data_IF_577271710721
#
_entry.id   IF_577271710721
#
_cell.length_a   1.000
_cell.length_b   1.000
_cell.length_c   1.000
_cell.angle_alpha   90.00
_cell.angle_beta   90.00
_cell.angle_gamma   90.00
#
_symmetry.space_group_name_H-M   'P 1'
#
loop_
_entity.id
_entity.type
_entity.pdbx_description
1 polymer ?
#
# COMPACT_ATOMS: atom_id res chain seq x y z
N UNK A 1 -14.48 7.07 7.17
CA UNK A 1 -14.28 6.36 6.45
C UNK A 1 -15.41 5.69 5.74
N UNK A 2 -17.12 5.77 6.44
CA UNK A 2 -18.04 5.58 6.09
C UNK A 2 -18.28 4.25 6.32
N UNK A 3 -19.58 3.27 5.49
CA UNK A 3 -19.92 2.07 6.64
C UNK A 3 -18.71 1.04 4.97
N UNK A 4 -18.25 -0.08 5.98
CA UNK A 4 -17.43 -0.69 5.33
C UNK A 4 -17.53 -1.48 4.12
N UNK A 5 -19.28 -1.88 3.94
CA UNK A 5 -19.80 -2.40 2.88
C UNK A 5 -19.77 -1.31 1.23
N UNK A 6 -19.67 0.18 1.35
CA UNK A 6 -19.79 0.88 0.71
C UNK A 6 -18.95 0.56 -0.87
N UNK A 7 -19.72 0.41 -1.86
CA UNK A 7 -18.95 0.19 -3.14
C UNK A 7 -18.77 1.60 -4.24
N UNK A 8 -19.28 2.77 -3.36
CA UNK A 8 -19.55 3.79 -4.24
C UNK A 8 -17.87 4.71 -3.65
N UNK A 9 -16.98 3.96 -3.17
CA UNK A 9 -15.78 4.09 -2.64
C UNK A 9 -14.42 4.57 -3.95
N UNK A 10 -13.94 5.31 -4.42
CA UNK A 10 -12.96 4.35 -5.45
C UNK A 10 -12.33 3.75 -4.71
N UNK A 11 -11.76 2.62 -5.47
CA UNK A 11 -11.18 1.27 -5.11
C UNK A 11 -12.26 0.16 -4.42
N UNK A 12 -13.21 0.61 -4.08
CA UNK A 12 -14.04 -0.15 -3.75
C UNK A 12 -14.66 -0.82 -1.89
N UNK A 13 -15.35 -1.35 -1.68
CA UNK A 13 -15.47 -1.69 -0.17
C UNK A 13 -14.03 -1.86 0.56
N UNK A 14 -14.23 -1.80 1.86
CA UNK A 14 -13.05 -2.51 3.38
C UNK A 14 -12.82 -3.71 2.60
N UNK A 15 -11.97 -4.09 2.72
CA UNK A 15 -11.21 -5.38 2.40
C UNK A 15 -10.34 -5.35 3.40
N UNK A 16 -9.80 -6.78 3.35
CA UNK A 16 -8.91 -7.51 4.11
C UNK A 16 -7.72 -8.54 3.56
N UNK A 17 -6.76 -8.26 4.03
CA UNK A 17 -5.77 -9.59 3.72
C UNK A 17 -5.11 -9.77 4.77
N UNK A 18 -4.59 -11.78 5.50
CA UNK A 18 -3.93 -12.10 6.34
C UNK A 18 -2.79 -12.39 5.85
N UNK A 19 -2.14 -12.43 6.54
CA UNK A 19 -0.69 -12.45 6.32
C UNK A 19 0.14 -13.57 7.53
N UNK A 20 0.52 -14.76 7.29
CA UNK A 20 1.09 -15.36 8.16
C UNK A 20 2.40 -16.08 8.08
N UNK A 21 3.39 -15.60 9.13
CA UNK A 21 4.65 -16.08 8.98
C UNK A 21 4.57 -17.15 8.70
N UNK A 22 6.04 -17.89 8.26
CA UNK A 22 6.12 -19.24 8.20
C UNK A 22 6.79 -20.32 9.07
N UNK A 23 7.74 -19.24 9.77
CA UNK A 23 8.47 -19.63 11.06
C UNK A 23 7.77 -19.47 12.49
N UNK A 24 7.07 -18.72 12.72
CA UNK A 24 6.38 -18.86 14.43
C UNK A 24 4.59 -18.41 14.26
N UNK A 25 3.94 -18.78 13.27
CA UNK A 25 2.46 -18.57 12.80
C UNK A 25 2.02 -16.88 13.43
N UNK A 26 2.84 -15.85 13.12
CA UNK A 26 2.49 -14.39 13.27
C UNK A 26 1.67 -14.44 12.57
N UNK A 27 0.83 -13.39 12.52
CA UNK A 27 -0.27 -13.33 11.73
C UNK A 27 -0.65 -11.73 11.88
N UNK A 28 -0.24 -11.42 9.98
CA UNK A 28 -0.39 -9.54 10.27
C UNK A 28 -1.82 -9.59 9.40
N UNK A 29 -2.37 -8.27 9.49
CA UNK A 29 -3.53 -8.08 8.35
C UNK A 29 -3.22 -6.55 7.75
N UNK A 30 -3.63 -7.10 7.00
CA UNK A 30 -3.53 -5.86 5.97
C UNK A 30 -4.81 -5.14 5.65
N UNK A 31 -5.58 -4.05 5.77
CA UNK A 31 -7.07 -3.65 5.73
C UNK A 31 -6.68 -2.17 4.85
N UNK A 32 -7.35 -2.40 3.78
CA UNK A 32 -7.71 -1.12 2.80
C UNK A 32 -8.82 -1.20 1.87
N UNK A 33 -9.18 -0.81 1.12
CA UNK A 33 -9.98 -0.66 -0.10
C UNK A 33 -9.47 -2.38 -0.90
N UNK A 34 -11.01 -2.46 -1.28
CA UNK A 34 -10.91 -4.19 -2.21
C UNK A 34 -9.47 -3.92 -3.51
N UNK A 35 -9.27 -3.17 -4.05
CA UNK A 35 -8.31 -2.92 -5.50
C UNK A 35 -6.77 -3.04 -4.69
N UNK A 36 -6.70 -2.10 -3.74
CA UNK A 36 -5.63 -1.85 -3.18
C UNK A 36 -4.86 -3.22 -2.59
N UNK A 37 -5.75 -3.56 -1.64
CA UNK A 37 -5.51 -5.19 -0.86
C UNK A 37 -5.43 -5.75 -1.83
N UNK A 38 -5.90 -6.18 -3.06
CA UNK A 38 -5.59 -7.14 -3.88
C UNK A 38 -4.02 -6.88 -4.64
N UNK A 39 -4.17 -5.98 -5.11
CA UNK A 39 -2.28 -5.02 -5.26
C UNK A 39 -1.62 -5.28 -4.36
N UNK A 40 -1.87 -5.34 -3.34
CA UNK A 40 -0.77 -5.28 -1.85
C UNK A 40 -0.64 -7.05 -1.72
N UNK A 41 -1.77 -7.63 -2.07
CA UNK A 41 -1.10 -9.32 -2.10
C UNK A 41 -0.45 -9.66 -3.02
N UNK A 42 -0.26 -9.00 -4.42
CA UNK A 42 0.40 -10.21 -5.46
C UNK A 42 1.94 -9.24 -4.87
N UNK A 43 2.18 -8.01 -4.55
CA UNK A 43 3.12 -7.56 -4.25
C UNK A 43 3.67 -7.91 -3.44
N UNK A 44 3.44 -8.49 -2.00
CA UNK A 44 3.90 -8.67 -0.77
C UNK A 44 3.92 -10.57 -1.04
N UNK A 45 3.20 -10.96 -1.46
CA UNK A 45 3.40 -12.28 -1.83
C UNK A 45 4.70 -12.64 -2.97
N UNK A 46 5.15 -11.70 -3.56
CA UNK A 46 6.25 -11.81 -4.88
C UNK A 46 7.34 -10.97 -4.13
N UNK A 47 7.53 -10.24 -3.28
CA UNK A 47 8.52 -9.98 -2.51
C UNK A 47 9.10 -10.28 -0.81
N UNK A 48 7.83 -10.99 -0.23
CA UNK A 48 7.99 -11.67 0.86
C UNK A 48 7.56 -13.00 1.09
N UNK A 49 7.86 -13.55 -0.07
CA UNK A 49 7.50 -15.10 -0.10
C UNK A 49 8.23 -15.77 0.40
N UNK A 50 9.44 -15.46 1.37
CA UNK A 50 10.33 -16.87 1.71
C UNK A 50 10.03 -16.00 2.96
N UNK A 51 9.24 -15.88 3.86
CA UNK A 51 8.64 -15.83 5.07
C UNK A 51 7.36 -15.87 5.41
N UNK A 52 6.40 -15.72 3.45
CA UNK A 52 4.97 -16.22 3.80
C UNK A 52 4.73 -17.64 3.74
N UNK A 53 3.64 -18.26 5.04
CA UNK A 53 2.90 -19.22 5.30
C UNK A 53 1.64 -19.47 3.84
N UNK A 54 1.94 -20.35 3.25
CA UNK A 54 0.79 -20.65 1.91
C UNK A 54 -0.43 -20.76 2.42
N UNK A 55 -0.26 -20.83 4.05
CA UNK A 55 -1.84 -20.02 4.79
C UNK A 55 -2.24 -18.64 4.57
N UNK A 56 -1.47 -17.84 3.92
CA UNK A 56 -1.65 -16.46 3.76
C UNK A 56 -2.72 -16.23 3.00
N UNK A 57 -3.76 -14.98 2.64
CA UNK A 57 -4.84 -14.76 2.08
C UNK A 57 -4.63 -14.59 0.59
N UNK A 58 -5.00 -15.54 -0.35
CA UNK A 58 -4.48 -15.11 -1.67
C UNK A 58 -5.39 -13.90 -2.51
N UNK A 59 -6.32 -14.04 -1.60
CA UNK A 59 -7.26 -12.69 -2.54
C UNK A 59 -7.70 -11.99 -1.51
N UNK A 60 -8.31 -10.63 -1.33
CA UNK A 60 -8.91 -9.79 -0.66
C UNK A 60 -10.41 -10.29 -0.07
N UNK A 61 -10.81 -10.35 1.39
CA UNK A 61 -11.66 -10.72 2.27
C UNK A 61 -12.45 -9.23 2.00
N UNK A 62 -13.51 -9.07 1.95
CA UNK A 62 -14.64 -7.94 2.24
C UNK A 62 -14.46 -8.02 3.97
N UNK A 63 -14.52 -6.72 4.54
CA UNK A 63 -14.21 -6.94 5.71
C UNK A 63 -15.50 -6.88 6.42
N UNK A 64 -16.65 -6.66 5.75
CA UNK A 64 -18.09 -7.20 5.87
C UNK A 64 -18.72 -8.09 6.27
N UNK A 65 -17.73 -9.26 5.38
CA UNK A 65 -18.05 -10.80 5.71
C UNK A 65 -17.00 -11.62 6.77
N UNK A 66 -16.01 -10.52 7.31
CA UNK A 66 -15.03 -10.97 8.46
C UNK A 66 -16.09 -10.90 9.82
N UNK A 67 -15.80 -11.67 10.66
CA UNK A 67 -16.93 -11.67 11.85
C UNK A 67 -15.90 -10.86 12.86
N UNK A 68 -16.98 -10.17 13.79
CA UNK A 68 -16.39 -8.97 15.02
C UNK A 68 -15.26 -9.79 15.56
N UNK A 69 -14.99 -10.99 16.05
CA UNK A 69 -14.21 -11.50 16.71
C UNK A 69 -13.09 -11.95 16.22
N UNK A 70 -12.75 -11.65 14.55
CA UNK A 70 -11.71 -11.55 13.97
C UNK A 70 -11.35 -10.32 12.90
N UNK A 71 -11.86 -9.45 13.05
CA UNK A 71 -11.23 -8.10 12.60
C UNK A 71 -10.46 -7.49 13.38
N UNK A 72 -9.20 -6.96 13.45
CA UNK A 72 -8.43 -6.54 14.29
C UNK A 72 -8.54 -5.10 15.10
N UNK A 73 -8.51 -5.11 16.08
CA UNK A 73 -9.15 -3.69 16.90
C UNK A 73 -8.08 -2.99 16.85
N UNK A 74 -8.62 -1.46 16.81
CA UNK A 74 -7.72 -0.41 16.72
C UNK A 74 -6.37 -0.16 17.31
N UNK A 75 -6.38 -1.06 18.76
CA UNK A 75 -5.29 -1.50 19.08
C UNK A 75 -3.83 -2.18 18.69
N UNK A 76 -4.51 -2.75 17.67
CA UNK A 76 -3.62 -3.43 17.01
C UNK A 76 -2.96 -2.96 15.82
N UNK A 77 -3.39 -1.68 15.33
CA UNK A 77 -2.63 -1.04 14.19
C UNK A 77 -1.23 -0.56 14.96
N UNK A 78 -0.11 -1.61 14.31
CA UNK A 78 1.19 -0.95 13.97
C UNK A 78 1.27 0.12 13.34
N UNK A 79 0.90 -0.01 11.96
CA UNK A 79 1.17 1.62 11.63
C UNK A 79 0.25 0.91 10.28
N UNK A 80 0.08 2.72 9.99
CA UNK A 80 -0.71 3.44 8.93
C UNK A 80 0.28 3.87 7.89
N UNK A 81 -0.27 3.12 6.59
CA UNK A 81 0.32 4.20 5.47
C UNK A 81 -0.74 5.26 4.81
N UNK A 82 0.01 5.81 4.17
CA UNK A 82 -0.53 6.78 3.15
C UNK A 82 -1.49 7.24 3.48
N UNK A 83 -1.66 8.70 4.31
CA UNK A 83 -3.11 9.35 4.46
C UNK A 83 -4.15 8.61 5.15
N UNK A 84 -3.65 7.22 5.98
CA UNK A 84 -4.53 6.36 6.92
C UNK A 84 -5.34 5.50 5.72
N UNK A 85 -4.71 5.56 4.47
CA UNK A 85 -5.36 4.95 3.66
C UNK A 85 -5.22 3.21 3.94
N UNK A 86 -4.43 2.89 4.33
CA UNK A 86 -3.91 1.18 4.29
C UNK A 86 -3.33 1.42 5.84
N UNK A 87 -4.16 -0.03 6.66
CA UNK A 87 -3.47 -0.25 7.96
C UNK A 87 -2.81 -1.77 8.02
N UNK A 88 -1.67 -1.70 8.81
CA UNK A 88 -0.72 -2.57 8.77
C UNK A 88 -1.82 -3.12 10.72
N UNK A 89 -2.01 -4.40 10.88
CA UNK A 89 -2.29 -4.89 11.91
C UNK A 89 -1.48 -5.92 12.60
N UNK A 90 -1.31 -6.07 13.74
CA UNK A 90 -0.40 -7.59 14.14
C UNK A 90 -1.18 -8.53 15.27
N UNK A 91 -1.63 -9.48 15.21
CA UNK A 91 -1.95 -10.22 16.30
C UNK A 91 -1.47 -10.25 17.45
N UNK A 92 -2.55 -9.96 18.76
CA UNK A 92 -2.22 -10.10 19.62
C UNK A 92 -1.12 -8.68 20.26
N UNK A 93 -0.43 -7.50 19.00
CA UNK A 93 -0.56 -5.97 19.30
C UNK A 93 -1.54 -5.76 20.61
N UNK A 94 -1.11 -4.66 21.15
CA UNK A 94 -2.09 -3.71 22.09
C UNK A 94 -1.28 -2.64 22.52
N UNK A 95 -1.73 -1.35 21.44
CA UNK A 95 -1.22 0.14 21.94
C UNK A 95 -1.72 0.77 22.51
N UNK A 96 -2.57 0.23 23.67
CA UNK A 96 -3.56 1.02 24.79
C UNK A 96 -2.71 1.77 25.72
N UNK A 97 -1.21 1.23 25.94
CA UNK A 97 -0.73 2.03 26.47
C UNK A 97 0.17 3.34 25.98
N UNK A 98 -0.37 3.95 24.78
CA UNK A 98 -0.17 4.74 24.01
C UNK A 98 1.04 4.58 22.88
N UNK A 99 0.92 5.74 21.81
CA UNK A 99 1.59 5.51 20.55
C UNK A 99 2.89 5.02 20.46
N UNK A 100 3.75 4.67 21.75
CA UNK A 100 5.28 4.21 21.58
C UNK A 100 5.21 3.18 22.17
N UNK A 101 3.97 2.34 21.82
CA UNK A 101 4.11 0.95 22.87
C UNK A 101 4.95 -0.04 22.46
N UNK A 102 6.18 -0.86 23.03
CA UNK A 102 7.17 -1.26 21.80
C UNK A 102 6.47 -2.70 21.19
N UNK A 103 6.62 -2.91 20.33
CA UNK A 103 6.11 -4.37 19.65
C UNK A 103 6.66 -5.33 20.14
N UNK A 104 6.05 -6.60 20.17
CA UNK A 104 5.71 -7.52 21.10
C UNK A 104 7.59 -8.36 20.60
N UNK A 105 7.96 -8.45 21.59
CA UNK A 105 9.77 -9.69 21.14
C UNK A 105 9.62 -10.97 20.69
N UNK A 106 7.94 -11.30 20.08
CA UNK A 106 7.59 -12.30 19.50
C UNK A 106 7.33 -11.91 17.74
N UNK A 107 7.40 -10.51 17.39
CA UNK A 107 6.99 -10.48 16.73
C UNK A 107 8.76 -10.19 15.67
N UNK A 108 8.75 -11.28 14.66
CA UNK A 108 9.71 -10.91 13.48
C UNK A 108 9.47 -9.95 13.04
N UNK A 109 10.71 -9.16 13.36
CA UNK A 109 11.06 -7.81 12.48
C UNK A 109 11.47 -8.09 11.36
N UNK A 110 12.03 -9.07 10.31
CA UNK A 110 12.17 -9.93 9.43
C UNK A 110 10.85 -9.16 8.27
N UNK A 111 9.43 -9.97 8.69
CA UNK A 111 8.46 -9.88 7.76
C UNK A 111 8.14 -8.69 8.09
N UNK A 112 7.99 -7.71 9.35
CA UNK A 112 7.66 -7.13 9.44
C UNK A 112 8.64 -5.95 8.82
N UNK A 113 9.82 -5.20 8.60
CA UNK A 113 10.31 -4.77 7.81
C UNK A 113 10.08 -5.19 5.97
N UNK A 114 9.84 -6.54 5.61
CA UNK A 114 9.67 -6.69 4.47
C UNK A 114 8.16 -6.26 4.01
N UNK A 115 7.45 -5.92 4.48
CA UNK A 115 6.01 -5.59 4.52
C UNK A 115 5.95 -3.86 4.85
N UNK A 116 6.30 -3.48 5.59
CA UNK A 116 6.58 -2.33 5.84
C UNK A 116 7.32 -1.25 4.44
N UNK A 117 8.15 -1.86 3.97
CA UNK A 117 8.98 -1.74 2.74
C UNK A 117 7.96 -1.68 1.66
N UNK A 118 7.73 -2.71 1.49
CA UNK A 118 7.06 -3.25 0.39
C UNK A 118 5.66 -2.36 0.24
N UNK A 119 4.95 -2.51 1.58
CA UNK A 119 3.39 -1.61 1.32
C UNK A 119 3.97 0.25 1.22
N UNK A 120 5.07 0.60 2.13
CA UNK A 120 5.80 1.85 1.36
C UNK A 120 5.84 2.20 0.26
N UNK A 121 6.60 1.61 -0.72
CA UNK A 121 6.81 1.63 -2.05
C UNK A 121 5.86 1.69 -3.05
N UNK A 122 4.19 0.57 -2.88
CA UNK A 122 3.73 -0.02 -3.73
C UNK A 122 2.28 0.83 -3.25
N UNK A 123 2.08 1.80 -2.65
CA UNK A 123 1.32 2.87 -1.98
C UNK A 123 1.38 4.30 -2.84
N UNK A 124 1.14 4.66 -3.67
CA UNK A 124 2.02 5.68 -4.70
C UNK A 124 1.32 6.76 -3.82
N UNK A 125 2.19 8.19 -3.34
CA UNK A 125 1.81 9.10 -3.12
C UNK A 125 1.42 9.54 -4.30
N UNK A 126 -0.44 10.21 -4.26
CA UNK A 126 -0.45 11.13 -4.98
C UNK A 126 -0.27 12.46 -4.93
N UNK A 127 1.36 12.93 -4.96
CA UNK A 127 1.56 14.28 -5.02
C UNK A 127 -0.07 14.96 -5.99
N UNK A 128 -0.69 15.52 -5.86
CA UNK A 128 -2.01 16.07 -5.97
C UNK A 128 -1.35 17.26 -7.14
N UNK A 129 -0.28 16.91 -7.60
CA UNK A 129 1.17 17.50 -8.08
C UNK A 129 1.94 16.98 -9.39
N UNK A 130 1.95 15.76 -9.98
CA UNK A 130 2.64 15.88 -10.82
C UNK A 130 2.09 15.58 -12.26
N UNK A 131 0.94 16.72 -12.62
CA UNK A 131 0.84 16.65 -13.85
C UNK A 131 1.69 18.27 -14.34
N UNK A 132 2.84 18.41 -14.04
CA UNK A 132 3.28 19.30 -14.93
C UNK A 132 3.59 18.57 -16.17
N UNK A 133 2.46 18.69 -17.39
CA UNK A 133 3.30 18.09 -18.71
C UNK A 133 4.25 18.95 -18.94
N UNK A 134 5.57 18.88 -18.95
CA UNK A 134 6.50 19.63 -19.54
C UNK A 134 6.14 20.21 -20.72
N UNK A 135 5.92 21.50 -20.32
CA UNK A 135 5.70 22.68 -21.53
C UNK A 135 6.03 22.25 -22.64
N UNK A 136 5.74 21.92 -23.82
CA UNK A 136 6.48 21.25 -24.95
C UNK A 136 6.85 22.41 -25.81
N UNK A 137 7.10 23.96 -24.90
CA UNK A 137 7.26 25.14 -25.73
C UNK A 137 8.90 25.47 -26.09
N UNK A 138 9.58 24.62 -25.36
CA UNK A 138 11.32 24.56 -25.35
C UNK A 138 11.64 23.15 -26.32
N UNK A 139 10.80 22.16 -26.99
CA UNK A 139 11.32 21.58 -28.17
C UNK A 139 10.52 22.20 -29.41
N UNK A 140 9.67 23.58 -29.44
CA UNK A 140 9.47 23.90 -30.66
C UNK A 140 10.19 25.29 -30.86
N UNK A 141 11.08 26.31 -30.23
CA UNK A 141 11.88 26.71 -30.27
C UNK A 141 13.22 26.51 -31.23
N UNK A 142 13.89 25.05 -30.49
CA UNK A 142 14.77 24.15 -31.03
C UNK A 142 14.55 24.65 -32.50
N UNK A 143 13.26 23.45 -33.08
CA UNK A 143 13.17 23.37 -34.45
C UNK A 143 12.51 24.65 -35.18
N UNK A 144 12.13 25.65 -34.63
CA UNK A 144 12.01 26.60 -35.41
C UNK A 144 13.55 27.69 -35.73
N UNK A 145 14.37 27.35 -34.29
CA UNK A 145 15.76 27.88 -34.83
C UNK A 145 16.13 27.63 -35.77
N UNK A 146 16.13 25.96 -35.79
CA UNK A 146 16.95 25.13 -37.10
C UNK A 146 16.36 25.77 -38.39
N UNK A 147 15.14 25.67 -38.78
CA UNK A 147 14.83 25.99 -40.05
C UNK A 147 15.08 27.55 -40.32
N UNK A 148 15.07 28.57 -39.32
CA UNK A 148 15.25 30.17 -39.68
C UNK A 148 16.95 30.06 -40.21
N UNK A 149 17.33 29.36 -39.59
CA UNK A 149 19.36 29.27 -39.74
C UNK A 149 19.36 28.23 -41.23
N UNK A 150 18.99 27.41 -40.84
CA UNK A 150 18.71 26.67 -42.54
C UNK A 150 18.53 27.13 -43.93
N UNK A 151 17.34 27.69 -43.39
CA UNK A 151 16.63 28.43 -45.10
C UNK A 151 17.42 29.45 -45.41
N UNK A 152 18.60 29.98 -44.37
CA UNK A 152 18.91 31.24 -45.43
C UNK A 152 20.71 30.93 -45.59
N UNK A 153 20.71 29.59 -45.83
CA UNK A 153 22.16 28.51 -45.69
C UNK A 153 22.14 27.92 -47.50
N UNK A 154 20.83 28.47 -47.64
CA UNK A 154 20.12 27.47 -49.27
C UNK A 154 19.94 28.69 -50.37
N UNK A 155 19.87 29.81 -49.97
CA UNK A 155 19.57 31.16 -50.87
C UNK A 155 21.20 31.68 -50.78
#
# INVERSE_FOLDING_TARGET
YGDTSNTTRPGGPMAMATFILNSDNTTFWVIADNSTVAALITTIDTNCTLYLSSASSPSPVPLSAVSSTSVPQPEQAVQYYRASSVVLSLAGYNNSAGPNTPLPSTTNAVLLSCMNYTIGESVPLVNGGASSWSNPTMCMLCVMWVIWFGLEAII
#
